data_IF_112499516898
#
_entry.id   IF_112499516898
#
_cell.length_a   1.000
_cell.length_b   1.000
_cell.length_c   1.000
_cell.angle_alpha   90.00
_cell.angle_beta   90.00
_cell.angle_gamma   90.00
#
_symmetry.space_group_name_H-M   'P 1'
#
loop_
_entity.id
_entity.type
_entity.pdbx_description
1 polymer ?
#
# COMPACT_ATOMS: atom_id res chain seq x y z
N UNK A 1 -34.84 -5.20 11.03
CA UNK A 1 -34.17 -4.19 11.89
C UNK A 1 -32.50 -4.53 11.33
N UNK A 2 -31.97 -4.18 10.55
CA UNK A 2 -30.21 -4.33 9.67
C UNK A 2 -29.37 -3.52 11.01
N UNK A 3 -28.47 -4.67 11.50
CA UNK A 3 -27.05 -4.33 12.15
C UNK A 3 -27.00 -3.32 11.20
N UNK A 4 -26.55 -2.37 12.36
CA UNK A 4 -26.03 -0.59 12.09
C UNK A 4 -24.35 -1.16 10.82
N UNK A 5 -24.49 -0.17 10.31
CA UNK A 5 -22.81 -0.52 9.21
C UNK A 5 -21.83 -1.04 9.71
N UNK A 6 -21.63 -0.13 10.96
CA UNK A 6 -20.80 -0.29 12.24
C UNK A 6 -20.47 -1.54 12.51
N UNK A 7 -21.60 -2.38 13.12
CA UNK A 7 -21.53 -3.34 13.69
C UNK A 7 -21.37 -4.91 12.84
N UNK A 8 -21.50 -4.50 11.31
CA UNK A 8 -21.04 -5.51 9.85
C UNK A 8 -19.61 -4.77 10.46
N UNK A 9 -19.07 -3.63 10.08
CA UNK A 9 -17.54 -3.49 9.92
C UNK A 9 -16.76 -4.44 11.28
N UNK A 10 -17.24 -4.30 12.38
CA UNK A 10 -16.71 -4.61 13.63
C UNK A 10 -16.45 -6.12 13.47
N UNK A 11 -17.61 -6.76 12.98
CA UNK A 11 -17.24 -8.26 12.72
C UNK A 11 -16.57 -8.73 11.63
N UNK A 12 -16.40 -8.05 10.49
CA UNK A 12 -15.68 -8.42 9.13
C UNK A 12 -13.93 -8.55 9.75
N UNK A 13 -13.85 -6.93 10.30
CA UNK A 13 -12.68 -6.80 10.91
C UNK A 13 -12.55 -7.92 11.94
N UNK A 14 -12.86 -8.51 13.13
CA UNK A 14 -12.16 -8.94 14.00
C UNK A 14 -12.38 -10.94 13.23
N UNK A 15 -13.29 -11.14 11.79
CA UNK A 15 -12.71 -11.87 11.35
C UNK A 15 -11.62 -12.00 10.59
N UNK A 16 -11.07 -10.96 9.86
CA UNK A 16 -9.78 -10.65 9.06
C UNK A 16 -9.01 -10.93 10.15
N UNK A 17 -8.82 -10.48 11.52
CA UNK A 17 -7.88 -10.71 12.25
C UNK A 17 -7.45 -11.58 12.77
N UNK A 18 -8.69 -12.28 12.78
CA UNK A 18 -8.60 -13.87 13.29
C UNK A 18 -8.05 -14.34 12.25
N UNK A 19 -8.24 -14.45 10.76
CA UNK A 19 -7.85 -15.22 9.37
C UNK A 19 -6.17 -14.93 9.53
N UNK A 20 -5.62 -13.31 9.65
CA UNK A 20 -4.41 -12.92 9.60
C UNK A 20 -3.28 -13.34 11.04
N UNK A 21 -4.30 -13.82 12.25
CA UNK A 21 -3.57 -14.82 13.35
C UNK A 21 -3.49 -16.49 12.84
N UNK A 22 -4.22 -16.63 12.17
CA UNK A 22 -4.29 -18.15 11.43
C UNK A 22 -2.89 -18.76 10.58
N UNK A 23 -3.00 -17.33 9.71
CA UNK A 23 -1.66 -17.90 8.73
C UNK A 23 -0.47 -16.76 8.65
N UNK A 24 -0.65 -16.01 9.09
CA UNK A 24 0.72 -15.79 9.69
C UNK A 24 1.35 -16.10 10.67
N UNK A 25 2.47 -16.73 10.70
CA UNK A 25 3.57 -17.20 12.05
C UNK A 25 3.99 -16.68 12.97
N UNK A 26 3.51 -16.71 14.45
CA UNK A 26 3.83 -15.63 15.23
C UNK A 26 2.96 -13.97 15.22
N UNK A 27 2.00 -14.13 14.87
CA UNK A 27 0.88 -12.92 14.71
C UNK A 27 0.18 -13.00 15.71
N UNK A 28 0.61 -11.56 17.09
CA UNK A 28 0.14 -11.09 17.75
C UNK A 28 -0.16 -9.50 17.68
N UNK A 29 -1.81 -9.43 17.61
CA UNK A 29 -2.54 -8.34 17.53
C UNK A 29 -2.61 -7.35 18.91
N UNK A 30 -1.86 -7.39 19.25
CA UNK A 30 -1.73 -6.81 20.91
C UNK A 30 -0.10 -5.82 20.63
N UNK A 31 1.31 -6.52 19.74
CA UNK A 31 2.15 -6.38 19.76
C UNK A 31 1.90 -5.12 18.64
N UNK A 32 3.00 -4.02 18.32
CA UNK A 32 3.12 -2.73 17.49
C UNK A 32 3.02 -3.59 16.29
N UNK A 33 3.78 -4.59 16.16
CA UNK A 33 3.46 -4.78 14.40
C UNK A 33 2.01 -5.95 14.10
N UNK A 34 1.98 -6.24 15.14
CA UNK A 34 0.42 -6.93 14.79
C UNK A 34 -0.78 -5.92 14.83
N UNK A 35 -0.69 -4.85 15.12
CA UNK A 35 -1.36 -4.02 15.42
C UNK A 35 -1.39 -2.84 13.98
N UNK A 36 0.02 -2.82 13.55
CA UNK A 36 0.22 -1.72 12.11
C UNK A 36 -0.42 -2.98 11.07
N UNK A 37 0.24 -4.50 11.20
CA UNK A 37 -0.58 -5.13 9.77
C UNK A 37 -2.02 -5.01 10.15
N UNK A 38 -2.76 -5.53 11.05
CA UNK A 38 -4.09 -5.22 11.64
C UNK A 38 -4.61 -3.85 10.71
N UNK A 39 -4.14 -2.91 11.18
CA UNK A 39 -4.88 -1.85 10.63
C UNK A 39 -4.77 -1.24 8.79
N UNK A 40 -3.43 -1.84 8.47
CA UNK A 40 -3.51 -1.88 7.14
C UNK A 40 -4.22 -2.64 6.41
N UNK A 41 -4.66 -3.54 6.99
CA UNK A 41 -5.30 -4.75 5.94
C UNK A 41 -6.86 -4.23 6.40
N UNK A 42 -7.20 -3.67 7.76
CA UNK A 42 -8.77 -3.24 8.02
C UNK A 42 -9.26 -1.98 7.07
N UNK A 43 -8.07 -1.07 7.05
CA UNK A 43 -7.88 -0.29 6.31
C UNK A 43 -8.09 -0.62 4.81
N UNK A 44 -7.18 -1.21 3.99
CA UNK A 44 -7.47 -1.71 2.66
C UNK A 44 -8.84 -2.61 2.45
N UNK A 45 -9.26 -3.41 3.22
CA UNK A 45 -10.72 -3.96 3.24
C UNK A 45 -11.66 -2.80 3.28
N UNK A 46 -11.69 -1.69 3.36
CA UNK A 46 -12.54 -0.52 4.04
C UNK A 46 -12.66 -0.16 2.23
N UNK A 47 -11.31 -0.07 2.05
CA UNK A 47 -11.43 0.58 0.30
C UNK A 47 -11.81 -0.68 -0.41
N UNK A 48 -11.36 -1.61 -0.13
CA UNK A 48 -12.35 -3.03 -0.87
C UNK A 48 -13.58 -3.50 -0.88
N UNK A 49 -14.52 -2.90 -0.15
CA UNK A 49 -15.58 -2.79 0.24
C UNK A 49 -16.45 -2.19 -0.25
N UNK A 50 -15.83 -0.48 -0.08
CA UNK A 50 -16.50 0.85 -0.80
C UNK A 50 -16.27 0.52 -2.59
N UNK A 51 -15.81 -0.18 -2.92
CA UNK A 51 -15.38 -0.13 -4.32
C UNK A 51 -15.91 -1.61 -5.05
N UNK A 52 -15.82 -2.80 -4.36
CA UNK A 52 -16.58 -3.94 -4.59
C UNK A 52 -17.18 -4.20 -3.29
N UNK A 53 -18.54 -4.02 -2.96
CA UNK A 53 -19.45 -4.13 -2.22
C UNK A 53 -20.00 -5.60 -2.47
N UNK A 54 -19.96 -6.68 -1.55
CA UNK A 54 -21.06 -7.65 -1.18
C UNK A 54 -22.22 -7.59 -1.80
N UNK A 55 -21.94 -8.66 -2.55
CA UNK A 55 -23.73 -8.98 -3.19
C UNK A 55 -24.66 -9.35 -1.57
N UNK A 56 -25.83 -9.04 -1.40
CA UNK A 56 -26.93 -9.39 -0.63
C UNK A 56 -26.74 -10.83 -0.10
N UNK A 57 -26.41 -11.85 -1.29
CA UNK A 57 -26.59 -13.03 -0.81
C UNK A 57 -25.50 -13.72 -0.58
N UNK A 58 -24.18 -12.85 -0.62
CA UNK A 58 -23.24 -13.64 -0.25
C UNK A 58 -23.08 -13.54 1.55
N UNK A 59 -22.28 -14.59 2.08
CA UNK A 59 -22.04 -14.74 3.42
C UNK A 59 -21.28 -13.96 3.71
N UNK A 60 -21.43 -12.81 4.29
CA UNK A 60 -20.01 -11.84 4.75
C UNK A 60 -18.92 -12.22 5.11
N UNK A 61 -18.97 -13.45 5.92
CA UNK A 61 -17.99 -14.41 6.21
C UNK A 61 -17.20 -14.80 5.31
N UNK A 62 -18.09 -15.83 4.45
CA UNK A 62 -17.12 -16.19 3.07
C UNK A 62 -16.39 -14.99 2.09
N UNK A 63 -17.19 -13.77 2.28
CA UNK A 63 -16.67 -12.61 1.63
C UNK A 63 -15.27 -12.34 2.59
N UNK A 64 -15.23 -11.81 3.48
CA UNK A 64 -13.95 -11.22 4.21
C UNK A 64 -12.92 -12.83 4.29
N UNK A 65 -13.36 -13.41 4.29
CA UNK A 65 -12.21 -14.94 4.32
C UNK A 65 -11.53 -15.02 2.71
N UNK A 66 -12.17 -15.15 2.12
CA UNK A 66 -12.42 -14.87 0.08
C UNK A 66 -11.24 -13.74 0.40
N UNK A 67 -11.47 -12.82 1.08
CA UNK A 67 -10.75 -11.48 0.59
C UNK A 67 -9.56 -11.24 1.49
N UNK A 68 -9.14 -12.00 2.64
CA UNK A 68 -8.34 -12.00 4.10
C UNK A 68 -6.90 -12.96 3.02
N UNK A 69 -7.42 -14.19 1.95
CA UNK A 69 -6.45 -14.82 1.87
C UNK A 69 -5.72 -13.79 0.15
N UNK A 70 -6.90 -13.61 -0.31
CA UNK A 70 -6.15 -12.68 -1.02
C UNK A 70 -5.44 -11.84 -1.60
N UNK A 71 -5.39 -10.85 0.48
CA UNK A 71 -5.11 -9.25 0.87
C UNK A 71 -3.29 -10.16 1.17
N UNK A 72 -3.60 -11.40 1.76
CA UNK A 72 -2.19 -12.46 2.29
C UNK A 72 -1.20 -12.66 0.98
N UNK A 73 -1.91 -13.07 0.03
CA UNK A 73 -1.19 -13.55 -1.24
C UNK A 73 -0.36 -11.93 -1.35
N UNK A 74 -1.26 -10.84 -2.17
CA UNK A 74 -0.82 -9.73 -2.53
C UNK A 74 0.53 -9.11 -1.68
N UNK A 75 -0.27 -9.63 0.41
CA UNK A 75 1.11 -8.63 1.00
C UNK A 75 2.40 -9.62 0.74
N UNK A 76 2.66 -10.90 0.38
CA UNK A 76 3.49 -11.68 0.63
C UNK A 76 4.02 -11.50 -0.80
N UNK A 77 3.17 -10.81 -1.77
CA UNK A 77 4.29 -10.62 -2.98
C UNK A 77 4.59 -9.17 -3.22
N UNK A 78 4.03 -8.01 -2.73
CA UNK A 78 4.46 -6.22 -2.51
C UNK A 78 5.50 -6.14 -1.49
N UNK A 79 5.54 -7.13 -0.23
CA UNK A 79 5.81 -6.77 1.04
C UNK A 79 7.49 -7.36 1.37
N UNK A 80 8.12 -6.14 1.14
CA UNK A 80 9.13 -6.68 1.73
C UNK A 80 9.65 -5.99 2.97
N UNK A 81 10.24 -7.17 4.42
CA UNK A 81 10.84 -6.50 5.80
C UNK A 81 11.57 -6.07 5.52
N UNK A 82 12.32 -4.94 6.28
CA UNK A 82 13.86 -4.36 6.29
C UNK A 82 13.90 -4.88 7.56
N UNK A 83 14.78 -5.12 8.34
CA UNK A 83 15.45 -5.52 9.47
C UNK A 83 16.68 -4.66 9.55
N UNK A 84 17.55 -4.73 9.08
CA UNK A 84 19.24 -3.63 8.66
C UNK A 84 18.88 -2.40 8.30
N UNK A 85 19.81 -1.27 8.57
CA UNK A 85 20.09 0.17 8.24
C UNK A 85 20.37 0.05 6.77
N UNK A 86 21.36 -0.78 6.90
CA UNK A 86 22.22 -0.50 4.83
C UNK A 86 20.72 -0.90 3.76
N UNK A 87 19.71 -1.78 4.03
CA UNK A 87 19.05 -1.24 3.14
C UNK A 87 17.90 -0.50 3.23
N UNK A 88 18.45 0.73 3.79
CA UNK A 88 17.03 1.78 4.31
C UNK A 88 17.49 2.63 2.84
N UNK A 89 18.10 2.75 1.72
CA UNK A 89 18.55 3.55 0.55
C UNK A 89 16.70 3.52 0.24
N UNK A 90 16.05 2.82 0.52
CA UNK A 90 14.36 3.04 -0.05
C UNK A 90 13.67 3.94 0.94
N UNK A 91 14.06 4.05 1.86
CA UNK A 91 13.37 4.83 2.63
C UNK A 91 13.81 6.36 2.34
N UNK A 92 14.73 6.84 2.25
CA UNK A 92 15.64 8.19 1.97
C UNK A 92 15.35 8.28 0.71
N UNK A 93 14.81 7.47 -0.54
CA UNK A 93 14.67 7.63 -1.68
C UNK A 93 12.81 8.37 -1.61
N UNK A 94 11.83 7.32 -0.69
CA UNK A 94 10.55 7.47 -0.69
C UNK A 94 10.79 9.00 0.08
N UNK A 95 11.37 9.29 0.86
CA UNK A 95 11.59 10.83 1.97
C UNK A 95 11.79 11.85 1.18
N UNK A 96 12.15 11.73 0.21
CA UNK A 96 13.10 12.59 -0.95
C UNK A 96 11.61 13.24 -2.15
N UNK A 97 10.84 11.68 -2.05
CA UNK A 97 9.73 12.00 -2.90
C UNK A 97 8.56 12.81 -1.80
N UNK A 98 8.54 12.65 -1.15
CA UNK A 98 7.37 13.34 -0.20
C UNK A 98 8.08 14.84 0.14
N UNK A 99 9.12 14.74 0.15
CA UNK A 99 10.09 16.53 0.52
C UNK A 99 9.56 17.19 -0.68
N UNK A 100 10.23 16.13 -2.41
CA UNK A 100 10.38 17.21 -3.32
C UNK A 100 8.46 17.68 -3.99
N UNK A 101 7.84 16.70 -3.06
CA UNK A 101 6.52 17.04 -4.06
C UNK A 101 5.80 17.79 -2.58
N UNK A 102 5.89 18.05 -1.57
CA UNK A 102 5.19 18.12 -0.71
C UNK A 102 4.40 19.58 -0.94
N UNK A 103 5.01 20.34 -2.07
CA UNK A 103 4.31 21.88 -2.16
C UNK A 103 3.28 21.75 -2.94
N UNK A 104 3.56 20.65 -3.82
CA UNK A 104 2.28 20.60 -5.07
C UNK A 104 1.19 19.43 -4.09
N UNK A 105 1.42 18.64 -3.24
CA UNK A 105 0.57 17.72 -2.66
C UNK A 105 -0.50 18.16 -1.82
N UNK A 106 0.14 19.74 -1.12
CA UNK A 106 -0.51 20.45 -0.09
C UNK A 106 -1.84 21.37 -0.56
N UNK A 107 -1.27 21.34 -2.10
CA UNK A 107 -2.48 21.99 -2.79
C UNK A 107 -3.32 21.52 -3.88
N UNK A 108 -2.73 20.49 -3.97
CA UNK A 108 -3.98 19.25 -5.19
C UNK A 108 -5.09 19.98 -4.79
N UNK A 109 -6.32 20.45 -5.75
CA UNK A 109 -7.21 20.06 -5.56
C UNK A 109 -7.99 18.64 -5.63
N UNK A 110 -8.62 18.78 -4.80
CA UNK A 110 -9.67 17.42 -4.10
C UNK A 110 -9.05 16.51 -4.09
N UNK A 111 -7.18 16.60 -3.72
CA UNK A 111 -6.32 15.29 -2.94
C UNK A 111 -7.58 14.05 -2.56
N UNK A 112 -8.47 13.96 -1.63
CA UNK A 112 -8.78 12.78 -0.91
C UNK A 112 -9.54 12.20 -2.26
N UNK A 113 -10.38 12.74 -3.56
CA UNK A 113 -10.89 12.17 -3.98
C UNK A 113 -10.11 11.73 -5.53
N UNK A 114 -9.59 12.48 -5.54
CA UNK A 114 -8.01 11.94 -6.23
C UNK A 114 -7.26 10.57 -6.20
N UNK A 115 -7.25 10.57 -4.92
CA UNK A 115 -6.74 9.21 -4.05
C UNK A 115 -7.43 7.72 -4.06
N UNK A 116 -9.04 8.41 -3.75
CA UNK A 116 -9.72 7.22 -4.29
C UNK A 116 -9.98 7.01 -5.44
N UNK A 117 -10.07 7.56 -6.69
CA UNK A 117 -10.10 6.88 -8.17
C UNK A 117 -8.74 6.53 -7.96
N UNK A 118 -7.74 6.55 -7.56
CA UNK A 118 -5.93 6.19 -7.45
C UNK A 118 -6.47 4.55 -6.80
N UNK A 119 -7.12 4.68 -6.24
CA UNK A 119 -7.36 3.48 -4.87
C UNK A 119 -8.00 2.18 -5.53
N UNK A 120 -9.03 3.45 -6.38
CA UNK A 120 -9.86 2.18 -7.16
C UNK A 120 -9.57 1.82 -8.41
N UNK A 121 -8.69 2.22 -9.20
CA UNK A 121 -7.66 2.05 -10.15
C UNK A 121 -6.47 0.78 -10.02
N UNK A 122 -6.64 1.24 -8.43
CA UNK A 122 -5.63 -0.18 -8.27
C UNK A 122 -6.60 -1.53 -7.34
N UNK A 123 -7.73 -1.59 -7.39
CA UNK A 123 -8.36 -2.35 -6.46
C UNK A 123 -9.16 -3.13 -8.08
N UNK A 124 -8.83 -2.40 -8.66
CA UNK A 124 -9.57 -2.57 -10.51
C UNK A 124 -8.27 -4.18 -10.61
N UNK A 125 -7.36 -3.69 -10.51
CA UNK A 125 -6.20 -4.77 -10.99
C UNK A 125 -5.71 -6.25 -9.84
N UNK A 126 -6.67 -6.03 -8.83
CA UNK A 126 -6.18 -6.68 -7.56
C UNK A 126 -5.05 -6.76 -6.99
N UNK A 127 -4.48 -5.16 -7.41
CA UNK A 127 -4.00 -4.58 -5.82
C UNK A 127 -4.29 -4.43 -4.68
N UNK A 128 -4.70 -4.96 -3.71
CA UNK A 128 -5.86 -4.90 -2.73
C UNK A 128 -4.57 -4.55 -1.68
N UNK A 129 -3.63 -4.57 -1.32
CA UNK A 129 -2.81 -4.45 -0.33
C UNK A 129 -2.41 -3.17 -0.17
N UNK A 130 -2.22 -2.32 0.98
CA UNK A 130 -1.35 -0.98 0.87
C UNK A 130 -1.73 -0.26 0.06
N UNK A 131 -3.38 -0.05 -0.21
CA UNK A 131 -3.96 0.99 -1.67
C UNK A 131 -3.84 2.17 -1.13
N UNK A 132 -3.64 2.61 -0.22
CA UNK A 132 -3.43 4.03 0.17
C UNK A 132 -1.94 4.95 -0.06
N UNK A 133 -1.13 4.19 0.54
CA UNK A 133 0.02 3.80 0.31
C UNK A 133 0.69 3.72 -1.27
N UNK A 134 0.02 2.86 -1.96
CA UNK A 134 0.16 2.92 -3.00
C UNK A 134 -0.29 3.85 -4.30
N UNK A 135 -1.67 4.29 -3.59
CA UNK A 135 -2.39 5.60 -4.40
C UNK A 135 -1.24 6.73 -4.21
N UNK A 136 -1.05 7.10 -3.01
CA UNK A 136 -0.26 8.44 -2.60
C UNK A 136 1.17 8.42 -3.26
N UNK A 137 2.13 7.08 -3.07
CA UNK A 137 3.30 7.07 -4.09
C UNK A 137 2.98 7.16 -5.43
N UNK A 138 1.98 6.32 -6.04
CA UNK A 138 1.73 6.98 -7.66
C UNK A 138 1.20 8.36 -7.69
N UNK A 139 0.26 9.19 -7.19
CA UNK A 139 -0.20 10.28 -7.33
C UNK A 139 1.30 11.34 -7.04
N UNK A 140 1.77 11.15 -6.21
CA UNK A 140 3.33 11.97 -5.58
C UNK A 140 4.00 11.55 -7.10
N UNK A 141 4.30 10.80 -7.34
CA UNK A 141 5.25 10.33 -8.37
C UNK A 141 4.88 11.23 -10.07
N UNK A 142 3.30 11.38 -10.23
CA UNK A 142 3.16 11.99 -10.74
C UNK A 142 3.50 13.74 -10.67
N UNK A 143 2.85 14.25 -9.95
CA UNK A 143 3.37 15.11 -9.31
C UNK A 143 5.09 15.71 -9.24
N UNK A 144 5.68 14.84 -9.35
CA UNK A 144 7.13 14.93 -9.40
C UNK A 144 7.70 14.90 -11.02
N UNK A 145 6.94 14.03 -11.96
CA UNK A 145 6.84 14.53 -13.28
C UNK A 145 6.64 15.84 -13.76
N UNK A 146 5.40 16.74 -12.82
CA UNK A 146 4.83 18.02 -13.70
C UNK A 146 6.09 18.78 -13.27
N UNK A 147 6.24 18.43 -11.94
CA UNK A 147 7.22 19.59 -11.15
C UNK A 147 9.27 19.69 -11.99
N UNK A 148 9.60 18.44 -12.53
CA UNK A 148 10.95 18.49 -13.63
C UNK A 148 10.65 18.87 -15.21
N UNK A 149 8.83 18.89 -15.90
CA UNK A 149 8.71 19.39 -16.50
C UNK A 149 8.42 21.00 -16.53
N UNK A 150 8.59 21.56 -15.78
CA UNK A 150 8.19 22.94 -15.32
C UNK A 150 9.59 23.52 -14.91
N UNK A 151 9.90 25.00 -14.94
CA UNK A 151 10.70 25.93 -14.48
C UNK A 151 10.66 26.02 -13.20
N UNK A 152 9.82 26.18 -12.48
CA UNK A 152 8.94 26.19 -10.91
C UNK A 152 8.07 25.70 -10.83
N UNK A 153 7.60 25.76 -9.04
CA UNK A 153 6.94 24.69 -8.56
C UNK A 153 5.78 25.20 -8.47
N UNK A 154 5.52 27.39 -8.65
CA UNK A 154 4.57 27.64 -9.09
C UNK A 154 3.73 27.31 -10.49
N UNK A 155 4.16 27.14 -11.25
CA UNK A 155 4.51 26.99 -13.02
C UNK A 155 3.73 25.43 -12.69
N UNK A 156 4.40 24.76 -12.15
CA UNK A 156 3.74 23.31 -12.07
C UNK A 156 2.74 23.14 -11.42
N UNK A 157 1.69 23.95 -10.42
CA UNK A 157 0.91 24.00 -9.70
C UNK A 157 -0.08 24.77 -10.69
N UNK A 158 0.02 25.78 -11.44
CA UNK A 158 -1.12 26.31 -12.40
C UNK A 158 -1.14 25.65 -13.53
N UNK A 159 -0.11 24.32 -13.69
CA UNK A 159 -0.84 23.33 -14.72
C UNK A 159 -1.82 22.06 -14.05
N UNK A 160 -1.38 22.20 -12.93
CA UNK A 160 -2.02 20.78 -12.22
C UNK A 160 -3.35 21.44 -11.61
N UNK A 161 -3.97 22.97 -11.54
CA UNK A 161 -4.92 23.08 -11.54
C UNK A 161 -5.98 23.67 -12.63
N UNK A 162 -5.17 24.16 -13.48
CA UNK A 162 -6.15 24.35 -15.10
C UNK A 162 -6.80 22.48 -15.33
N UNK A 163 -6.20 21.80 -15.24
CA UNK A 163 -6.02 19.95 -15.32
C UNK A 163 -5.89 19.14 -14.46
N UNK A 164 -6.29 19.14 -13.09
CA UNK A 164 -6.56 18.02 -12.05
C UNK A 164 -6.34 16.57 -12.69
N UNK A 165 -7.69 16.62 -13.95
CA UNK A 165 -7.79 15.48 -14.19
C UNK A 165 -7.19 14.40 -14.50
N UNK A 166 -6.16 15.31 -15.70
CA UNK A 166 -5.20 14.95 -16.40
C UNK A 166 -4.25 14.16 -15.54
N UNK A 167 -3.51 14.46 -14.12
CA UNK A 167 -2.58 14.28 -13.26
C UNK A 167 -3.65 13.29 -12.79
N UNK A 168 -4.30 13.02 -12.28
CA UNK A 168 -5.27 12.13 -11.70
C UNK A 168 -5.01 10.97 -12.70
N UNK A 169 -5.82 10.54 -13.89
CA UNK A 169 -5.63 9.98 -15.05
C UNK A 169 -4.68 9.22 -15.22
N UNK A 170 -3.17 9.93 -15.12
CA UNK A 170 -2.05 9.60 -15.49
C UNK A 170 -1.75 8.67 -14.09
N UNK A 171 -1.93 8.95 -12.68
CA UNK A 171 -1.71 8.52 -11.90
C UNK A 171 -2.63 6.98 -11.58
N UNK A 172 -3.74 6.99 -12.44
CA UNK A 172 -4.57 5.88 -12.38
C UNK A 172 -3.95 5.06 -13.51
N UNK A 173 -3.13 4.84 -14.73
CA UNK A 173 -2.65 4.54 -15.37
C UNK A 173 -1.43 3.55 -14.68
N UNK A 174 -0.70 4.59 -14.09
CA UNK A 174 0.45 3.93 -13.25
C UNK A 174 0.00 2.81 -12.59
N UNK A 175 -0.98 3.29 -11.55
CA UNK A 175 -1.43 2.24 -10.42
C UNK A 175 -1.73 1.11 -11.51
N UNK A 176 -2.62 0.84 -12.48
CA UNK A 176 -2.76 -0.18 -12.87
C UNK A 176 -1.80 -0.66 -13.13
N UNK A 177 -0.77 -0.32 -14.16
CA UNK A 177 0.14 -0.76 -14.69
C UNK A 177 1.25 -1.76 -13.35
N UNK A 178 1.07 -1.45 -12.05
CA UNK A 178 1.77 -2.18 -10.78
C UNK A 178 1.78 -4.18 -10.72
N UNK A 179 0.10 -3.98 -11.23
CA UNK A 179 -0.05 -5.92 -11.83
C UNK A 179 1.17 -6.43 -12.19
N UNK A 180 1.69 -5.77 -13.26
CA UNK A 180 3.07 -6.06 -13.99
C UNK A 180 4.24 -5.92 -13.34
N UNK A 181 4.30 -5.16 -12.62
CA UNK A 181 5.79 -5.01 -12.24
C UNK A 181 6.15 -6.54 -11.18
N UNK A 182 7.07 -7.16 -11.12
CA UNK A 182 7.39 -8.32 -10.43
C UNK A 182 8.19 -7.49 -9.06
N UNK A 183 7.45 -8.47 -7.66
CA UNK A 183 8.60 -8.42 -6.53
C UNK A 183 7.83 -7.18 -5.83
N UNK A 184 8.54 -6.76 -4.55
CA UNK A 184 8.12 -5.69 -3.76
C UNK A 184 7.86 -4.16 -4.13
N UNK A 185 6.38 -3.91 -3.45
CA UNK A 185 6.17 -2.16 -4.13
C UNK A 185 6.09 -1.95 -2.87
N UNK A 186 6.48 -2.54 -1.04
CA UNK A 186 6.38 -1.98 -0.15
C UNK A 186 7.67 -2.59 0.71
N UNK A 187 8.16 -1.56 1.31
CA UNK A 187 9.17 -2.12 2.06
C UNK A 187 9.01 -1.22 3.39
N UNK A 188 8.72 -2.49 4.51
CA UNK A 188 8.78 -2.35 5.88
C UNK A 188 9.48 -2.22 7.15
N UNK A 189 10.20 -1.28 7.58
CA UNK A 189 11.13 -1.31 8.78
C UNK A 189 10.60 -2.09 9.72
N UNK A 190 10.74 -2.86 10.40
CA UNK A 190 10.97 -3.69 11.18
C UNK A 190 11.89 -3.43 12.46
N UNK A 191 11.48 -2.76 13.87
CA UNK A 191 12.69 -2.90 14.93
C UNK A 191 13.05 -4.10 15.22
N UNK A 192 13.90 -4.60 15.03
CA UNK A 192 14.75 -6.04 15.02
C UNK A 192 14.89 -6.39 17.01
N UNK A 193 14.37 -5.55 17.91
CA UNK A 193 14.18 -5.71 19.41
C UNK A 193 12.53 -6.25 19.39
N UNK A 194 12.13 -5.73 18.37
CA UNK A 194 10.45 -5.83 18.77
C UNK A 194 10.29 -7.58 18.32
N UNK A 195 11.16 -7.90 16.82
CA UNK A 195 10.68 -8.75 16.44
C UNK A 195 11.53 -10.29 17.02
N UNK A 196 12.66 -9.93 17.99
CA UNK A 196 13.04 -11.25 18.29
C UNK A 196 12.30 -11.47 19.42
N UNK A 197 12.02 -10.87 20.01
CA UNK A 197 10.98 -11.17 21.59
C UNK A 197 9.79 -12.15 21.02
N UNK A 198 9.13 -12.11 19.68
CA UNK A 198 8.03 -12.26 19.55
C UNK A 198 8.03 -14.15 19.28
N UNK A 199 9.03 -14.19 17.93
CA UNK A 199 8.77 -15.43 17.77
C UNK A 199 9.98 -16.66 18.16
N UNK A 200 10.85 -16.19 19.42
CA UNK A 200 11.73 -17.19 20.12
C UNK A 200 12.57 -18.32 19.26
N UNK A 201 12.78 -18.03 18.26
CA UNK A 201 13.79 -18.93 17.19
C UNK A 201 14.22 -17.95 16.42
N UNK A 202 15.91 -17.99 16.44
CA UNK A 202 16.57 -17.87 15.70
C UNK A 202 16.57 -18.26 13.66
N UNK A 203 16.01 -17.34 12.70
CA UNK A 203 16.06 -18.01 11.32
C UNK A 203 17.35 -18.14 11.18
N UNK A 204 17.78 -18.79 10.85
CA UNK A 204 19.01 -19.29 10.18
C UNK A 204 19.24 -18.17 8.75
N UNK A 205 20.87 -17.31 8.81
CA UNK A 205 20.39 -16.94 7.24
C UNK A 205 20.41 -18.10 6.00
N UNK A 206 19.78 -17.13 5.26
CA UNK A 206 20.07 -18.17 3.79
C UNK A 206 21.35 -17.64 3.27
N UNK A 207 22.02 -18.75 2.87
CA UNK A 207 23.25 -18.77 2.21
C UNK A 207 23.71 -17.73 1.85
N UNK A 208 24.79 -16.68 1.97
CA UNK A 208 25.07 -15.92 1.10
C UNK A 208 26.07 -16.33 -0.04
N UNK A 209 25.21 -15.93 -1.53
CA UNK A 209 25.69 -16.13 -3.17
C UNK A 209 25.52 -15.26 -3.65
N UNK A 210 26.73 -14.49 -4.00
CA UNK A 210 26.93 -14.05 -5.38
C UNK A 210 26.14 -12.54 -5.09
N UNK A 211 27.01 -11.48 -5.62
CA UNK A 211 26.72 -10.56 -6.68
C UNK A 211 25.99 -11.24 -7.66
N UNK A 212 24.52 -10.30 -8.16
CA UNK A 212 24.03 -11.05 -9.13
C UNK A 212 23.70 -9.17 -9.34
N UNK A 213 24.19 -8.88 -10.56
CA UNK A 213 23.74 -7.74 -11.20
C UNK A 213 22.25 -7.61 -12.01
N UNK A 214 21.60 -6.79 -11.16
CA UNK A 214 20.00 -6.09 -11.08
C UNK A 214 20.37 -5.69 -12.21
N UNK A 215 20.37 -5.48 -13.07
CA UNK A 215 20.55 -4.15 -14.67
C UNK A 215 19.35 -3.71 -15.45
N UNK A 216 18.37 -4.96 -15.19
CA UNK A 216 17.08 -4.98 -15.33
C UNK A 216 15.70 -4.28 -14.62
N UNK A 217 15.67 -3.30 -14.25
CA UNK A 217 13.79 -2.81 -13.67
C UNK A 217 14.35 -1.50 -14.15
N UNK A 218 13.57 -1.27 -15.04
CA UNK A 218 13.39 0.11 -15.68
C UNK A 218 11.86 0.26 -15.95
N UNK A 219 11.07 0.51 -15.65
CA UNK A 219 10.84 2.17 -14.90
C UNK A 219 9.40 2.12 -14.03
N UNK A 220 8.98 3.08 -12.99
CA UNK A 220 9.97 3.90 -12.30
C UNK A 220 8.74 4.18 -11.67
N UNK A 221 9.48 4.43 -10.30
CA UNK A 221 9.09 4.89 -8.93
C UNK A 221 10.10 5.23 -8.12
N UNK A 222 9.74 6.39 -8.04
CA UNK A 222 10.89 7.66 -7.36
C UNK A 222 11.03 7.34 -5.70
#
# INVERSE_FOLDING_TARGET
>A
MYPAQWARERLLTSRILRRLSEHIPGFKHHEPEGRMLANVAVNDFRNYVKYKPPSPNVDQGEYADCWAERWLDKWRERVKLVFRPQDGHVFAKHEKLIRDTSFLWSRFPHLNEALELVVDALIDVGEICFTNLLAESTLRGELLRYKQLCRSDEEALRRIQVDPLKVVKEAMYRAKSLRHVKGPLVWLRVDEHIWRSSTGKIVEEPPGNGEEEWEQAVFGIF
#
